data_IF_171042228826
#
_entry.id   IF_171042228826
#
_cell.length_a   1.000
_cell.length_b   1.000
_cell.length_c   1.000
_cell.angle_alpha   90.00
_cell.angle_beta   90.00
_cell.angle_gamma   90.00
#
_symmetry.space_group_name_H-M   'P 1'
#
loop_
_entity.id
_entity.type
_entity.pdbx_description
1 polymer ?
#
# COMPACT_ATOMS: atom_id res chain seq x y z
N UNK A 1 17.67 -2.71 10.25
CA UNK A 1 18.45 -3.32 10.26
C UNK A 1 19.39 -3.17 9.21
N UNK A 2 20.49 -3.46 8.54
CA UNK A 2 21.45 -3.16 7.52
C UNK A 2 21.93 -4.17 6.70
N UNK A 3 21.95 -3.94 5.53
CA UNK A 3 22.23 -5.19 4.18
C UNK A 3 23.32 -4.95 4.66
N UNK A 4 23.82 -6.71 4.51
CA UNK A 4 25.40 -6.95 4.08
C UNK A 4 25.81 -6.75 2.59
N UNK A 5 26.87 -6.20 2.41
CA UNK A 5 27.79 -5.84 0.82
C UNK A 5 27.42 -7.32 -0.24
N UNK A 6 27.21 -8.65 0.62
CA UNK A 6 26.72 -9.92 -0.59
C UNK A 6 25.10 -9.99 -1.05
N UNK A 7 24.29 -9.37 -0.10
CA UNK A 7 22.98 -9.33 0.00
C UNK A 7 22.53 -8.40 -1.14
N UNK A 8 23.40 -7.08 -1.07
CA UNK A 8 23.32 -5.76 -1.95
C UNK A 8 23.40 -5.95 -2.98
N UNK A 9 24.58 -6.93 -3.27
CA UNK A 9 25.02 -7.46 -4.52
C UNK A 9 24.14 -8.57 -5.53
N UNK A 10 23.37 -9.24 -4.55
CA UNK A 10 22.18 -10.19 -5.03
C UNK A 10 21.49 -9.49 -5.46
N UNK A 11 20.51 -8.45 -5.00
CA UNK A 11 19.61 -7.28 -5.23
C UNK A 11 20.26 -6.80 -6.11
N UNK A 12 21.07 -6.25 -6.55
CA UNK A 12 21.29 -5.48 -7.65
C UNK A 12 21.32 -6.58 -8.80
N UNK A 13 21.86 -7.99 -8.81
CA UNK A 13 22.08 -8.66 -10.19
C UNK A 13 20.30 -8.88 -10.06
N UNK A 14 19.81 -9.51 -9.24
CA UNK A 14 18.21 -9.81 -9.04
C UNK A 14 17.35 -8.46 -9.99
N UNK A 15 17.69 -7.34 -9.64
CA UNK A 15 16.77 -6.03 -10.36
C UNK A 15 17.43 -6.14 -11.41
N UNK A 16 18.64 -6.45 -12.07
CA UNK A 16 19.36 -6.39 -13.33
C UNK A 16 18.74 -7.27 -14.58
N UNK A 17 18.22 -8.32 -13.51
CA UNK A 17 17.88 -9.58 -14.43
C UNK A 17 16.19 -8.79 -15.37
N UNK A 18 16.69 -9.31 -16.61
CA UNK A 18 15.76 -9.62 -17.29
C UNK A 18 14.18 -10.33 -17.61
N UNK A 19 14.75 -11.80 -17.00
CA UNK A 19 13.70 -11.95 -16.41
C UNK A 19 12.26 -11.78 -15.78
N UNK A 20 13.17 -11.64 -14.58
CA UNK A 20 12.17 -11.01 -13.67
C UNK A 20 11.50 -9.81 -13.86
N UNK A 21 12.14 -8.93 -15.05
CA UNK A 21 11.40 -7.38 -15.72
C UNK A 21 10.12 -8.71 -16.57
N UNK A 22 10.55 -9.18 -16.83
CA UNK A 22 9.37 -9.64 -18.38
C UNK A 22 8.06 -10.33 -17.02
N UNK A 23 8.52 -10.95 -16.24
CA UNK A 23 7.54 -11.68 -15.07
C UNK A 23 6.99 -10.43 -14.36
N UNK A 24 7.45 -9.31 -14.15
CA UNK A 24 6.51 -8.35 -13.72
C UNK A 24 5.83 -7.58 -14.47
N UNK A 25 6.23 -7.81 -15.77
CA UNK A 25 5.38 -6.65 -16.45
C UNK A 25 4.14 -7.70 -17.24
N UNK A 26 4.25 -8.76 -17.23
CA UNK A 26 3.49 -9.81 -17.53
C UNK A 26 2.16 -9.79 -16.12
N UNK A 27 2.84 -9.62 -15.13
CA UNK A 27 2.29 -9.39 -14.07
C UNK A 27 1.18 -8.33 -13.70
N UNK A 28 1.95 -6.96 -14.06
CA UNK A 28 1.16 -5.98 -14.42
C UNK A 28 0.26 -5.79 -15.57
N UNK A 29 0.41 -6.56 -16.75
CA UNK A 29 -0.42 -6.63 -17.81
C UNK A 29 -1.45 -7.42 -17.58
N UNK A 30 -1.74 -8.16 -16.25
CA UNK A 30 -2.71 -9.03 -16.21
C UNK A 30 -3.34 -8.60 -14.70
N UNK A 31 -2.67 -7.90 -14.00
CA UNK A 31 -3.16 -7.50 -12.64
C UNK A 31 -4.14 -5.94 -13.11
N UNK A 32 -5.55 -6.20 -13.30
CA UNK A 32 -6.68 -5.41 -13.19
C UNK A 32 -6.24 -4.69 -11.86
N UNK A 33 -6.84 -3.39 -12.05
CA UNK A 33 -6.60 -2.44 -11.04
C UNK A 33 -8.32 -2.52 -10.48
N UNK A 34 -8.16 -2.99 -9.06
CA UNK A 34 -9.22 -3.32 -7.67
C UNK A 34 -9.99 -2.02 -7.86
N UNK A 35 -9.77 -0.99 -8.25
CA UNK A 35 -10.51 0.42 -8.08
C UNK A 35 -10.57 0.79 -9.60
N UNK A 36 -10.52 0.38 -10.13
CA UNK A 36 -10.95 1.25 -11.71
C UNK A 36 -11.93 0.00 -11.95
N UNK A 37 -13.13 0.47 -12.30
CA UNK A 37 -14.52 -0.46 -13.21
C UNK A 37 -14.38 1.03 -14.21
N UNK A 38 -14.70 -0.07 -15.16
CA UNK A 38 -14.91 0.48 -16.69
C UNK A 38 -14.57 2.07 -16.95
N UNK A 39 -13.23 2.40 -16.39
CA UNK A 39 -12.05 3.09 -16.90
C UNK A 39 -12.35 4.32 -15.40
N UNK A 40 -13.62 4.23 -14.74
CA UNK A 40 -13.14 4.92 -13.36
C UNK A 40 -13.20 4.52 -12.44
N UNK A 41 -12.83 5.42 -11.53
CA UNK A 41 -12.44 4.99 -10.20
C UNK A 41 -13.84 4.46 -9.26
N UNK A 42 -13.71 3.86 -8.71
CA UNK A 42 -14.81 3.00 -8.38
C UNK A 42 -14.93 3.63 -6.58
N UNK A 43 -15.23 4.28 -6.05
CA UNK A 43 -15.11 5.21 -5.01
C UNK A 43 -15.33 4.29 -3.70
N UNK A 44 -15.90 3.66 -3.73
CA UNK A 44 -17.08 2.40 -2.83
C UNK A 44 -16.48 1.51 -2.92
N UNK A 45 -15.28 1.05 -3.60
CA UNK A 45 -14.30 -0.11 -3.56
C UNK A 45 -13.14 0.67 -2.74
N UNK A 46 -12.91 1.94 -2.95
CA UNK A 46 -11.65 2.51 -2.47
C UNK A 46 -12.52 2.65 -0.89
N UNK A 47 -13.43 2.78 -0.54
CA UNK A 47 -14.10 3.13 1.11
C UNK A 47 -14.15 1.93 1.78
N UNK A 48 -14.62 1.34 1.04
CA UNK A 48 -14.57 -0.26 1.59
C UNK A 48 -13.13 -1.09 1.97
N UNK A 49 -11.69 -1.05 0.76
CA UNK A 49 -10.66 -1.10 1.54
C UNK A 49 -10.69 -0.62 2.32
N UNK A 50 -10.48 0.68 2.22
CA UNK A 50 -9.59 1.45 3.43
C UNK A 50 -10.18 1.57 4.84
N UNK A 51 -11.96 1.04 4.79
CA UNK A 51 -12.50 0.76 5.95
C UNK A 51 -12.21 -0.15 6.37
N UNK A 52 -11.73 -1.59 5.64
CA UNK A 52 -11.82 -2.99 5.96
C UNK A 52 -10.19 -3.43 6.70
N UNK A 53 -9.55 -2.19 6.01
CA UNK A 53 -7.95 -3.12 6.24
C UNK A 53 -7.66 -2.21 7.36
N UNK A 54 -8.20 -1.54 8.59
CA UNK A 54 -8.18 -1.37 9.39
C UNK A 54 -8.22 -2.67 10.48
N UNK A 55 -9.71 -2.96 10.04
CA UNK A 55 -9.51 -4.71 10.33
C UNK A 55 -8.70 -5.90 10.13
N UNK A 56 -8.16 -5.52 8.93
CA UNK A 56 -7.11 -7.08 8.24
C UNK A 56 -5.66 -6.03 9.20
N UNK A 57 -5.38 -5.14 9.61
CA UNK A 57 -4.29 -4.69 10.38
C UNK A 57 -4.01 -5.33 11.78
N UNK A 58 -5.47 -5.48 11.87
CA UNK A 58 -5.98 -5.47 13.74
C UNK A 58 -5.76 -4.00 14.64
N UNK A 59 -5.42 -3.05 13.79
CA UNK A 59 -5.32 -1.82 14.41
C UNK A 59 -6.42 -1.71 15.74
N UNK A 60 -6.24 -1.70 17.17
CA UNK A 60 -7.35 -1.06 18.23
C UNK A 60 -7.76 0.52 17.23
N UNK A 61 -8.74 0.32 17.07
CA UNK A 61 -9.63 1.94 16.86
C UNK A 61 -9.75 2.59 18.48
N UNK A 62 -9.34 3.85 17.79
CA UNK A 62 -8.28 4.84 18.71
C UNK A 62 -9.89 5.34 19.45
N UNK A 63 -9.32 5.14 20.80
CA UNK A 63 -10.78 5.59 21.21
C UNK A 63 -11.25 7.43 21.37
N UNK A 64 -12.00 7.32 20.91
CA UNK A 64 -12.96 8.73 20.84
C UNK A 64 -12.37 9.74 21.96
N UNK A 65 -11.35 10.39 21.85
CA UNK A 65 -11.57 11.58 23.00
C UNK A 65 -11.82 12.82 22.81
N UNK A 66 -12.13 12.92 23.96
CA UNK A 66 -13.04 14.39 24.10
C UNK A 66 -12.01 15.56 23.50
N UNK A 67 -12.77 16.06 22.74
CA UNK A 67 -11.60 17.90 22.04
C UNK A 67 -11.66 18.59 23.14
N UNK A 68 -10.64 18.84 24.10
CA UNK A 68 -10.55 19.71 24.88
C UNK A 68 -9.73 20.82 24.35
N UNK A 69 -10.64 21.93 23.74
CA UNK A 69 -9.80 22.95 23.54
C UNK A 69 -9.16 24.18 24.47
N UNK A 70 -7.96 23.72 24.49
CA UNK A 70 -6.85 24.05 25.54
C UNK A 70 -6.70 25.53 25.71
N UNK A 71 -6.94 26.32 24.43
CA UNK A 71 -6.59 27.62 24.25
C UNK A 71 -7.63 28.53 23.11
N UNK A 72 -8.79 29.13 23.43
CA UNK A 72 -9.47 29.87 22.46
C UNK A 72 -8.33 31.39 22.11
N UNK A 73 -8.05 31.47 20.93
CA UNK A 73 -7.08 33.11 20.71
C UNK A 73 -8.42 33.75 20.17
N UNK A 74 -8.75 34.75 20.19
CA UNK A 74 -9.54 35.46 19.93
C UNK A 74 -9.01 36.00 18.38
#
# INVERSE_FOLDING_TARGET
MMLTDEEKAELRSLAASQSMRADSELLRAASRDPFIVDGKVDCDRVMEFLSEYNSFLNHPVKPCRQFIEKIMLL
#
